data_IF_247857331513
#
_entry.id   IF_247857331513
#
_cell.length_a   1.000
_cell.length_b   1.000
_cell.length_c   1.000
_cell.angle_alpha   90.00
_cell.angle_beta   90.00
_cell.angle_gamma   90.00
#
_symmetry.space_group_name_H-M   'P 1'
#
loop_
_entity.id
_entity.type
_entity.pdbx_description
1 polymer ?
#
# COMPACT_ATOMS: atom_id res chain seq x y z
N UNK A 1 40.26 -5.41 16.60
CA UNK A 1 38.72 -6.04 17.08
C UNK A 1 38.27 -4.78 16.35
N UNK A 2 37.73 -4.79 14.86
CA UNK A 2 36.73 -4.21 14.64
C UNK A 2 35.89 -4.87 14.05
N UNK A 3 34.90 -5.93 14.04
CA UNK A 3 33.35 -6.47 13.61
C UNK A 3 32.72 -6.11 12.92
N UNK A 4 32.45 -4.82 12.73
CA UNK A 4 31.75 -3.71 12.04
C UNK A 4 31.78 -3.10 10.38
N UNK A 5 32.79 -4.23 9.61
CA UNK A 5 33.48 -3.60 8.50
C UNK A 5 33.09 -4.06 7.57
N UNK A 6 32.38 -5.31 7.32
CA UNK A 6 32.85 -6.57 6.44
C UNK A 6 31.29 -6.81 5.70
N UNK A 7 30.26 -6.18 6.07
CA UNK A 7 28.81 -6.62 5.52
C UNK A 7 27.94 -5.53 4.93
N UNK A 8 28.85 -4.39 4.59
CA UNK A 8 27.94 -3.44 3.37
C UNK A 8 28.54 -3.36 2.31
N UNK A 9 29.72 -3.72 2.15
CA UNK A 9 30.19 -3.83 0.60
C UNK A 9 29.99 -4.05 -0.69
N UNK A 10 28.40 -5.20 -0.44
CA UNK A 10 27.81 -5.38 -1.21
C UNK A 10 26.61 -5.33 -2.05
N UNK A 11 26.26 -4.22 -1.20
CA UNK A 11 24.52 -4.03 -1.26
C UNK A 11 24.28 -2.42 -2.60
N UNK A 12 24.05 -3.46 -3.93
CA UNK A 12 23.70 -2.56 -4.49
C UNK A 12 22.71 -1.78 -4.30
N UNK A 13 23.14 -0.40 -4.62
CA UNK A 13 21.98 0.80 -4.12
C UNK A 13 20.92 1.02 -5.12
N UNK A 14 19.75 0.60 -4.37
CA UNK A 14 18.61 0.86 -5.35
C UNK A 14 18.45 2.04 -6.40
N UNK A 15 17.74 2.02 -7.43
CA UNK A 15 17.56 3.34 -7.92
C UNK A 15 16.32 3.66 -7.69
N UNK A 16 16.74 5.43 -8.00
CA UNK A 16 15.75 6.42 -7.72
C UNK A 16 13.94 6.07 -8.40
N UNK A 17 13.18 6.00 -7.59
CA UNK A 17 11.46 5.82 -7.91
C UNK A 17 11.15 4.73 -6.94
N UNK A 18 10.58 3.79 -8.14
CA UNK A 18 9.55 2.58 -7.09
C UNK A 18 10.58 1.70 -7.13
N UNK A 19 10.44 0.50 -6.29
CA UNK A 19 10.97 -0.60 -5.90
C UNK A 19 11.05 -1.72 -7.02
N UNK A 20 11.87 -2.12 -7.09
CA UNK A 20 11.86 -3.31 -8.74
C UNK A 20 10.48 -4.09 -8.03
N UNK A 21 9.47 -4.22 -9.21
CA UNK A 21 8.66 -5.67 -8.74
C UNK A 21 8.78 -6.93 -7.97
N UNK A 22 9.71 -7.37 -8.68
CA UNK A 22 10.55 -8.52 -7.53
C UNK A 22 10.58 -8.62 -6.25
N UNK A 23 11.29 -7.33 -5.49
CA UNK A 23 11.78 -6.91 -4.52
C UNK A 23 10.38 -6.35 -4.02
N UNK A 24 9.62 -5.63 -4.37
CA UNK A 24 8.29 -5.17 -3.82
C UNK A 24 7.20 -6.39 -3.03
N UNK A 25 7.77 -7.49 -4.37
CA UNK A 25 6.35 -9.01 -3.83
C UNK A 25 7.13 -10.06 -2.92
N UNK A 26 8.73 -9.93 -2.73
CA UNK A 26 9.37 -10.67 -1.91
C UNK A 26 8.80 -10.12 -0.09
N UNK A 27 9.11 -8.42 -0.20
CA UNK A 27 8.80 -7.86 1.05
C UNK A 27 7.32 -7.76 1.55
N UNK A 28 6.04 -7.83 0.66
CA UNK A 28 4.93 -8.39 1.14
C UNK A 28 4.86 -9.51 1.52
N UNK A 29 5.46 -10.57 1.02
CA UNK A 29 5.28 -11.78 2.08
C UNK A 29 4.95 -12.17 3.36
N UNK A 30 6.25 -10.76 3.74
CA UNK A 30 6.25 -10.63 4.96
C UNK A 30 5.25 -10.33 6.16
N UNK A 31 4.17 -9.58 4.92
CA UNK A 31 2.99 -9.14 5.81
C UNK A 31 2.20 -9.90 6.64
N UNK A 32 1.27 -9.79 7.29
CA UNK A 32 0.10 -10.73 7.98
C UNK A 32 -1.12 -10.39 6.97
N UNK A 33 -1.46 -11.94 6.31
CA UNK A 33 -2.58 -11.99 5.25
C UNK A 33 -3.49 -12.98 5.63
N UNK A 34 -3.68 -14.03 7.15
CA UNK A 34 -4.49 -14.94 7.27
C UNK A 34 -6.03 -14.86 7.67
N UNK A 35 -6.34 -13.40 7.80
CA UNK A 35 -7.50 -13.55 8.24
C UNK A 35 -8.49 -13.52 6.78
N UNK A 36 -9.47 -14.50 7.11
CA UNK A 36 -10.30 -14.97 5.76
C UNK A 36 -10.96 -14.12 5.65
N UNK A 37 -11.13 -12.36 5.89
CA UNK A 37 -12.25 -11.66 5.35
C UNK A 37 -11.30 -10.72 4.39
N UNK A 38 -9.71 -11.14 4.36
CA UNK A 38 -8.75 -10.48 3.53
C UNK A 38 -9.47 -10.66 2.41
N UNK A 39 -10.49 -10.48 1.54
CA UNK A 39 -10.49 -10.81 -0.10
C UNK A 39 -8.87 -10.06 -1.06
N UNK A 40 -8.93 -8.68 -0.85
CA UNK A 40 -7.76 -8.62 -1.08
C UNK A 40 -6.36 -8.39 -0.61
N UNK A 41 -5.53 -8.85 0.00
CA UNK A 41 -4.60 -8.29 0.01
C UNK A 41 -3.14 -7.94 -0.54
N UNK A 42 -2.28 -7.39 0.34
CA UNK A 42 -1.12 -6.46 -0.50
C UNK A 42 -0.68 -7.08 -1.74
N UNK A 43 -0.22 -6.46 -2.49
CA UNK A 43 0.34 -7.61 -3.65
C UNK A 43 0.68 -6.29 -4.99
N UNK A 44 1.56 -6.71 -5.61
CA UNK A 44 2.17 -6.12 -6.56
C UNK A 44 1.23 -5.30 -7.49
N UNK A 45 1.12 -4.20 -8.05
CA UNK A 45 0.00 -3.64 -9.10
C UNK A 45 -1.44 -3.70 -8.20
N UNK A 46 -1.68 -3.68 -7.00
CA UNK A 46 -2.99 -3.19 -6.08
C UNK A 46 -3.00 -2.16 -5.70
N UNK A 47 -3.50 -1.15 -5.50
CA UNK A 47 -3.14 0.01 -5.30
C UNK A 47 -4.51 0.03 -3.86
N UNK A 48 -5.23 -1.15 -3.63
CA UNK A 48 -6.19 -0.77 -2.25
C UNK A 48 -6.62 -2.38 -1.96
N UNK A 49 -6.88 -3.05 -0.09
CA UNK A 49 -7.54 -4.00 0.02
C UNK A 49 -8.65 -3.98 0.00
N UNK A 50 -9.29 -5.48 -0.34
CA UNK A 50 -10.62 -5.81 -0.22
C UNK A 50 -11.08 -6.44 1.29
N UNK A 51 -11.83 -6.33 2.01
CA UNK A 51 -12.13 -6.79 3.11
C UNK A 51 -13.87 -6.98 2.90
N UNK A 52 -14.05 -8.35 3.75
CA UNK A 52 -15.32 -8.72 3.76
C UNK A 52 -15.74 -7.99 5.13
N UNK A 53 -16.96 -7.16 5.20
CA UNK A 53 -16.93 -6.18 5.95
C UNK A 53 -18.44 -6.96 7.04
N UNK A 54 -19.39 -7.55 6.38
CA UNK A 54 -20.82 -7.92 7.02
C UNK A 54 -20.93 -9.23 6.38
N UNK A 55 -21.04 -10.52 7.26
CA UNK A 55 -21.07 -11.80 6.75
C UNK A 55 -22.71 -12.31 6.15
N UNK A 56 -23.58 -10.97 6.77
CA UNK A 56 -25.18 -11.32 6.15
C UNK A 56 -25.64 -10.75 5.27
N UNK A 57 -24.87 -9.95 4.04
CA UNK A 57 -24.94 -9.23 3.56
C UNK A 57 -23.88 -8.71 2.60
N UNK A 58 -23.79 -9.13 0.80
CA UNK A 58 -22.60 -8.56 0.51
C UNK A 58 -22.38 -7.00 0.54
N UNK A 59 -21.66 -7.29 1.39
CA UNK A 59 -20.86 -5.69 1.75
C UNK A 59 -19.46 -5.52 1.73
N UNK A 60 -18.77 -5.31 0.92
CA UNK A 60 -16.99 -4.77 1.10
C UNK A 60 -16.79 -3.37 1.39
N UNK A 61 -15.63 -3.35 2.52
CA UNK A 61 -14.86 -2.79 2.43
C UNK A 61 -13.70 -2.10 1.82
N UNK A 62 -13.44 -1.23 1.37
CA UNK A 62 -12.51 -1.02 1.07
C UNK A 62 -11.55 0.33 0.98
N UNK A 63 -9.70 -0.25 1.67
CA UNK A 63 -9.56 0.69 1.88
C UNK A 63 -8.13 0.71 1.46
N UNK A 64 -7.69 2.46 1.44
CA UNK A 64 -6.59 2.51 0.51
C UNK A 64 -5.62 3.63 1.80
N UNK A 65 -4.42 3.72 1.79
CA UNK A 65 -3.65 4.73 2.13
C UNK A 65 -2.36 5.15 1.05
N UNK A 66 -2.59 6.60 1.11
CA UNK A 66 -1.33 6.78 0.18
C UNK A 66 -0.53 8.31 1.19
N UNK A 67 0.60 7.80 1.34
CA UNK A 67 1.30 9.11 1.71
C UNK A 67 1.73 10.50 0.87
N UNK A 68 0.80 11.31 0.83
CA UNK A 68 1.11 12.67 -0.39
C UNK A 68 1.90 13.42 0.54
N UNK A 69 3.22 13.32 -0.24
CA UNK A 69 4.77 14.14 0.10
C UNK A 69 4.82 15.15 -0.83
N UNK A 70 5.79 16.13 -1.19
CA UNK A 70 6.57 16.92 -1.54
C UNK A 70 4.66 17.94 -2.11
N UNK A 71 4.24 17.66 -1.76
CA UNK A 71 2.71 19.00 -2.05
C UNK A 71 3.53 20.53 -1.48
N UNK A 72 3.56 21.45 -2.20
CA UNK A 72 4.01 22.58 -1.90
C UNK A 72 2.77 23.47 -1.24
N UNK A 73 1.74 23.15 -2.30
CA UNK A 73 0.19 23.62 -1.83
C UNK A 73 -0.78 22.68 -1.73
N UNK A 74 -1.77 23.58 -1.20
CA UNK A 74 -3.27 22.52 -1.34
C UNK A 74 -3.17 21.15 -0.92
N UNK A 75 -2.30 20.58 0.24
CA UNK A 75 -2.04 19.06 0.83
C UNK A 75 -3.71 18.80 1.12
N UNK A 76 -4.57 19.43 1.81
CA UNK A 76 -5.71 18.76 2.03
C UNK A 76 -6.48 18.39 0.76
N UNK A 77 -6.36 19.24 0.04
CA UNK A 77 -7.24 18.58 -1.57
C UNK A 77 -6.47 17.48 -1.97
N UNK A 78 -5.43 16.85 -2.11
CA UNK A 78 -4.42 16.35 -2.67
C UNK A 78 -4.98 15.06 -1.57
N UNK A 79 -4.71 15.00 -0.91
CA UNK A 79 -4.65 14.17 1.08
C UNK A 79 -6.09 13.62 0.36
N UNK A 80 -7.52 14.48 0.21
CA UNK A 80 -8.50 13.95 -0.32
C UNK A 80 -8.84 13.35 -1.49
N UNK A 81 -8.86 13.66 -2.51
CA UNK A 81 -8.74 13.82 -4.20
C UNK A 81 -7.71 12.23 -4.69
N UNK A 82 -6.52 12.15 -4.25
CA UNK A 82 -5.67 11.03 -4.73
C UNK A 82 -6.30 9.86 -3.97
N UNK A 83 -6.59 9.54 -2.81
CA UNK A 83 -6.91 8.63 -1.84
C UNK A 83 -8.25 8.17 -2.65
N UNK A 84 -8.99 9.41 -2.68
CA UNK A 84 -10.60 8.91 -3.32
C UNK A 84 -10.58 8.07 -4.36
N UNK A 85 -9.65 8.73 -5.17
CA UNK A 85 -9.20 8.31 -6.93
C UNK A 85 -9.28 6.82 -6.80
N UNK A 86 -7.75 6.92 -6.22
CA UNK A 86 -7.65 4.49 -6.24
C UNK A 86 -8.53 4.38 -5.58
N UNK A 87 -9.40 4.99 -4.62
CA UNK A 87 -10.84 4.20 -5.02
C UNK A 87 -11.68 3.85 -5.66
N UNK A 88 -11.66 4.98 -6.27
CA UNK A 88 -13.60 5.25 -7.43
C UNK A 88 -12.94 4.14 -8.34
N UNK A 89 -11.36 3.81 -8.57
CA UNK A 89 -11.01 3.01 -9.91
C UNK A 89 -11.08 1.55 -9.84
N UNK A 90 -11.69 1.13 -8.34
CA UNK A 90 -11.50 -0.70 -7.89
C UNK A 90 -13.61 -0.45 -8.23
N UNK A 91 -14.12 0.27 -8.54
CA UNK A 91 -15.79 0.58 -8.44
C UNK A 91 -16.19 0.63 -6.59
N UNK A 92 -15.63 1.33 -6.04
CA UNK A 92 -15.59 1.56 -4.69
C UNK A 92 -16.18 3.08 -4.36
N UNK A 93 -17.05 2.94 -3.84
CA UNK A 93 -18.00 4.24 -3.64
C UNK A 93 -16.67 4.92 -2.23
N UNK A 94 -16.14 5.79 -2.47
CA UNK A 94 -15.65 6.78 -0.89
C UNK A 94 -16.44 6.86 -0.41
N UNK A 95 -16.73 6.76 0.68
CA UNK A 95 -17.75 7.37 2.29
C UNK A 95 -16.53 8.07 3.09
N UNK A 96 -15.76 7.74 3.47
CA UNK A 96 -14.94 7.99 4.91
C UNK A 96 -13.38 8.94 4.52
N UNK A 97 -12.66 9.60 5.42
CA UNK A 97 -11.57 9.71 5.25
C UNK A 97 -10.84 9.93 6.75
N UNK A 98 -9.91 9.51 6.97
CA UNK A 98 -8.83 9.75 8.38
C UNK A 98 -7.63 9.90 8.43
#
# INVERSE_FOLDING_TARGET
MSIYSDSIEDAELLPAGKLPPDLLARLLTHLPVDDPRLLLGPTVGEDAAVIEFAHTAKQLLVAKSDPITFATDEIGFYAVNVCANDLAVTGARPLFYL
#
